data_IF_452670009612
#
_entry.id   IF_452670009612
#
_cell.length_a   1.000
_cell.length_b   1.000
_cell.length_c   1.000
_cell.angle_alpha   90.00
_cell.angle_beta   90.00
_cell.angle_gamma   90.00
#
_symmetry.space_group_name_H-M   'P 1'
#
loop_
_entity.id
_entity.type
_entity.pdbx_description
1 polymer ?
#
# COMPACT_ATOMS: atom_id res chain seq x y z
N UNK A 1 7.58 -12.11 -0.64
CA UNK A 1 7.29 -10.39 0.00
C UNK A 1 8.00 -10.99 1.30
N UNK A 2 9.18 -10.43 2.29
CA UNK A 2 9.65 -10.91 3.49
C UNK A 2 8.80 -9.22 4.64
N UNK A 3 7.62 -9.72 4.70
CA UNK A 3 6.36 -8.91 5.28
C UNK A 3 7.37 -8.01 6.90
N UNK A 4 8.49 -7.94 6.75
CA UNK A 4 9.15 -7.77 8.54
C UNK A 4 9.16 -6.16 8.40
N UNK A 5 9.47 -6.00 10.04
CA UNK A 5 9.07 -4.30 9.85
C UNK A 5 10.71 -3.94 10.56
N UNK A 6 11.29 -2.57 10.50
CA UNK A 6 12.16 -1.95 11.11
C UNK A 6 12.20 -1.50 12.13
N UNK A 7 12.89 -1.76 12.89
CA UNK A 7 12.53 -1.24 14.56
C UNK A 7 14.30 -0.23 14.41
N UNK A 8 14.20 1.25 15.10
CA UNK A 8 15.39 1.51 15.28
C UNK A 8 15.11 2.90 15.93
N UNK A 9 15.86 2.12 17.21
CA UNK A 9 15.80 2.64 18.77
C UNK A 9 17.17 2.73 19.64
N UNK A 10 17.90 3.18 19.91
CA UNK A 10 18.91 3.23 20.59
C UNK A 10 18.98 2.53 22.34
N UNK A 11 17.73 2.87 22.64
CA UNK A 11 17.42 2.11 23.76
C UNK A 11 16.86 0.77 23.55
N UNK A 12 17.57 -0.36 23.96
CA UNK A 12 17.60 -1.80 23.50
C UNK A 12 15.97 -2.51 24.22
N UNK A 13 15.50 -2.06 25.21
CA UNK A 13 14.60 -2.23 26.07
C UNK A 13 12.76 -1.89 25.05
N UNK A 14 12.88 -0.91 24.57
CA UNK A 14 11.97 -0.69 23.95
C UNK A 14 12.40 -1.01 22.07
N UNK A 15 12.93 -1.52 21.90
CA UNK A 15 13.49 -3.03 20.40
C UNK A 15 12.85 -3.64 21.01
N UNK A 16 13.03 -4.69 22.11
CA UNK A 16 12.72 -5.80 22.37
C UNK A 16 10.35 -5.68 23.00
N UNK A 17 10.34 -4.66 23.11
CA UNK A 17 9.11 -4.58 23.47
C UNK A 17 8.30 -4.66 22.20
N UNK A 18 8.80 -3.73 21.27
CA UNK A 18 8.47 -4.15 19.86
C UNK A 18 8.20 -5.28 19.53
N UNK A 19 9.42 -6.13 19.04
CA UNK A 19 9.52 -7.07 18.86
C UNK A 19 8.40 -7.95 19.60
N UNK A 20 8.60 -8.14 20.53
CA UNK A 20 7.46 -8.87 21.22
C UNK A 20 6.24 -8.37 20.97
N UNK A 21 5.80 -7.42 20.76
CA UNK A 21 4.55 -6.98 20.00
C UNK A 21 4.31 -8.07 18.46
N UNK A 22 5.28 -7.32 17.97
CA UNK A 22 5.06 -7.75 16.19
C UNK A 22 5.56 -9.58 16.40
N UNK A 23 5.87 -10.31 16.85
CA UNK A 23 6.07 -11.19 16.91
C UNK A 23 4.82 -12.03 17.18
N UNK A 24 4.06 -11.20 18.53
CA UNK A 24 2.74 -11.77 19.05
C UNK A 24 1.37 -11.90 17.72
N UNK A 25 1.81 -10.99 16.72
CA UNK A 25 0.98 -10.74 15.18
C UNK A 25 1.43 -11.75 14.44
N UNK A 26 2.15 -12.48 14.41
CA UNK A 26 2.98 -13.53 13.47
C UNK A 26 3.84 -12.38 12.47
N UNK A 27 4.48 -11.24 12.79
CA UNK A 27 5.57 -10.48 11.93
C UNK A 27 6.72 -10.71 12.23
N UNK A 28 8.04 -10.90 11.59
CA UNK A 28 8.87 -10.90 11.54
C UNK A 28 9.53 -9.03 11.79
N UNK A 29 10.56 -8.60 12.38
CA UNK A 29 11.50 -7.38 12.79
C UNK A 29 12.87 -7.62 12.98
N UNK A 30 13.68 -6.83 12.55
CA UNK A 30 14.77 -6.43 12.14
C UNK A 30 14.92 -4.92 13.50
N UNK A 31 15.71 -5.49 14.23
CA UNK A 31 15.95 -4.30 14.86
C UNK A 31 17.60 -3.75 14.99
N UNK A 32 17.58 -2.34 14.98
CA UNK A 32 19.03 -1.49 15.06
C UNK A 32 19.27 -0.45 15.57
N UNK A 33 19.99 -0.52 16.71
CA UNK A 33 20.27 0.38 17.74
C UNK A 33 21.21 1.55 17.47
N UNK A 34 21.37 1.87 16.36
CA UNK A 34 22.42 2.81 15.53
C UNK A 34 22.20 3.10 14.48
N UNK A 35 21.34 4.22 14.39
CA UNK A 35 20.67 5.31 13.31
C UNK A 35 21.33 5.32 11.67
N UNK A 36 22.76 5.27 12.06
CA UNK A 36 24.35 5.02 10.90
C UNK A 36 23.22 3.74 10.10
N UNK A 37 23.01 3.09 10.75
CA UNK A 37 23.44 1.59 10.11
C UNK A 37 21.87 1.34 9.85
N UNK A 38 20.96 2.41 9.88
CA UNK A 38 19.35 2.66 9.68
C UNK A 38 19.44 2.54 8.32
N UNK A 39 19.96 4.09 7.68
CA UNK A 39 20.25 4.51 6.51
C UNK A 39 20.45 3.68 5.69
N UNK A 40 21.79 2.88 5.71
CA UNK A 40 21.89 1.17 4.50
C UNK A 40 20.90 0.50 4.33
N UNK A 41 20.53 0.36 5.61
CA UNK A 41 19.25 -0.57 5.37
C UNK A 41 18.15 -0.67 5.02
N UNK A 42 17.86 0.79 5.00
CA UNK A 42 16.68 1.67 3.93
C UNK A 42 16.47 1.71 3.07
N UNK A 43 17.72 1.58 2.49
CA UNK A 43 18.75 1.78 1.20
C UNK A 43 18.13 0.38 0.32
N UNK A 44 18.82 -0.77 1.04
CA UNK A 44 18.46 -1.90 -0.02
C UNK A 44 17.45 -2.96 0.73
N UNK A 45 16.36 -2.44 2.11
CA UNK A 45 15.73 -3.50 2.51
C UNK A 45 14.52 -2.97 2.24
N UNK A 46 13.19 -3.32 1.64
CA UNK A 46 12.06 -3.38 1.92
C UNK A 46 11.08 -3.44 3.23
N UNK A 47 10.49 -2.64 3.75
CA UNK A 47 9.79 -3.09 5.24
C UNK A 47 8.17 -2.31 4.98
N UNK A 48 7.64 -3.40 5.84
CA UNK A 48 6.16 -3.91 6.14
C UNK A 48 6.11 -2.65 6.68
N UNK A 49 6.53 -1.89 7.75
CA UNK A 49 6.79 -1.09 8.57
C UNK A 49 7.89 -0.36 9.54
N UNK A 50 8.00 0.88 9.41
CA UNK A 50 9.32 1.12 10.37
C UNK A 50 8.73 1.89 11.79
N UNK A 51 9.25 1.35 12.95
CA UNK A 51 9.30 2.29 14.05
C UNK A 51 10.90 2.82 14.25
N UNK A 52 10.57 4.49 14.36
CA UNK A 52 11.83 5.37 15.10
C UNK A 52 11.94 5.71 16.30
N UNK A 53 12.72 5.87 16.70
CA UNK A 53 13.07 6.89 17.82
C UNK A 53 12.75 8.49 16.77
N UNK A 54 12.24 9.09 17.29
CA UNK A 54 12.50 10.78 17.41
C UNK A 54 14.17 11.12 17.30
N UNK A 55 14.74 11.14 18.55
CA UNK A 55 15.68 11.63 18.47
C UNK A 55 16.73 10.26 18.89
N UNK A 56 17.51 10.47 17.70
CA UNK A 56 18.92 9.89 18.07
C UNK A 56 20.45 10.67 17.75
N UNK A 57 21.45 10.49 17.51
CA UNK A 57 22.30 10.99 17.08
C UNK A 57 22.48 11.04 15.18
N UNK A 58 22.67 11.75 14.68
CA UNK A 58 21.77 12.02 13.36
C UNK A 58 22.82 11.24 12.50
N UNK A 59 22.08 10.29 11.49
CA UNK A 59 20.61 10.88 10.80
C UNK A 59 19.07 10.82 11.92
N UNK A 60 18.68 11.64 12.50
CA UNK A 60 17.25 11.17 13.55
C UNK A 60 16.56 10.40 12.57
N UNK A 61 15.26 10.25 13.74
CA UNK A 61 13.68 9.78 13.13
C UNK A 61 13.54 10.95 12.25
N UNK A 62 12.88 11.76 12.10
CA UNK A 62 12.58 12.58 10.79
C UNK A 62 13.76 12.42 10.01
N UNK A 63 14.81 12.45 10.00
CA UNK A 63 15.37 12.77 8.68
C UNK A 63 15.64 11.49 8.39
N UNK A 64 15.31 9.97 8.85
CA UNK A 64 14.88 9.07 8.17
C UNK A 64 14.33 8.73 7.71
N UNK A 65 13.27 9.14 8.17
CA UNK A 65 11.59 9.56 7.61
C UNK A 65 11.94 10.03 6.17
N UNK A 66 12.36 11.30 6.11
CA UNK A 66 12.65 11.91 4.72
C UNK A 66 13.06 11.29 4.04
N UNK A 67 14.06 10.39 4.01
CA UNK A 67 15.01 9.78 3.34
C UNK A 67 13.72 8.51 2.87
N UNK A 68 13.53 8.17 3.36
CA UNK A 68 12.30 7.15 2.93
C UNK A 68 11.48 7.42 2.17
N UNK A 69 10.50 8.86 2.49
CA UNK A 69 9.77 9.32 1.93
C UNK A 69 10.44 9.60 0.19
N UNK A 70 11.46 9.92 0.06
CA UNK A 70 12.04 10.33 -1.11
C UNK A 70 12.51 9.06 -1.83
N UNK A 71 12.74 7.71 -0.94
CA UNK A 71 13.21 6.50 -1.68
C UNK A 71 11.97 5.63 -2.77
N UNK A 72 12.35 5.34 -3.83
CA UNK A 72 11.24 4.80 -4.30
C UNK A 72 10.77 3.49 -3.70
N UNK A 73 11.89 2.83 -2.66
CA UNK A 73 11.55 1.40 -2.07
C UNK A 73 10.79 1.65 -1.26
N UNK A 74 10.78 2.60 -0.34
CA UNK A 74 9.90 3.05 1.10
C UNK A 74 9.24 4.29 1.39
N UNK A 75 9.05 4.79 -0.22
CA UNK A 75 8.15 6.01 -0.20
C UNK A 75 7.11 5.99 0.58
N UNK A 76 5.60 4.97 0.39
CA UNK A 76 4.68 4.74 1.14
C UNK A 76 4.58 3.89 2.65
N UNK A 77 5.61 3.28 2.88
CA UNK A 77 5.82 2.36 3.98
C UNK A 77 5.93 3.33 5.23
N UNK A 78 4.57 2.72 6.18
CA UNK A 78 4.62 3.47 7.08
C UNK A 78 5.56 3.22 8.27
N UNK A 79 5.53 4.82 9.13
CA UNK A 79 6.21 5.38 9.66
C UNK A 79 5.85 5.39 11.13
N UNK A 80 6.51 4.83 12.21
CA UNK A 80 5.61 5.18 13.71
C UNK A 80 6.89 5.70 14.27
N UNK A 81 6.66 6.85 14.44
CA UNK A 81 7.53 8.05 15.18
C UNK A 81 7.18 7.80 16.71
N UNK A 82 8.50 7.62 17.52
CA UNK A 82 8.41 7.32 18.93
C UNK A 82 9.54 8.37 19.66
N UNK A 83 8.50 8.70 20.64
CA UNK A 83 9.50 9.75 21.68
C UNK A 83 9.25 10.06 22.91
N UNK A 84 10.21 10.05 23.02
CA UNK A 84 10.46 11.09 25.17
C UNK A 84 10.25 11.88 25.16
N UNK A 85 10.06 13.30 24.11
CA UNK A 85 9.87 14.69 23.85
C UNK A 85 8.22 15.08 23.61
N UNK A 86 7.62 14.79 25.15
CA UNK A 86 6.01 15.31 25.18
C UNK A 86 5.53 16.59 24.69
N UNK A 87 6.06 17.57 24.19
CA UNK A 87 5.95 18.62 23.45
C UNK A 87 5.43 18.62 22.58
N UNK A 88 4.15 19.47 21.95
CA UNK A 88 3.32 19.22 20.17
C UNK A 88 4.48 19.55 19.78
N UNK A 89 5.48 20.44 19.92
CA UNK A 89 6.09 20.32 18.59
C UNK A 89 7.45 19.28 18.04
N UNK A 90 7.62 18.63 19.33
CA UNK A 90 8.09 16.85 18.47
C UNK A 90 7.15 16.74 17.43
N UNK A 91 5.66 16.38 17.96
CA UNK A 91 4.61 15.63 17.05
C UNK A 91 4.62 16.31 15.82
N UNK A 92 4.90 17.55 16.02
CA UNK A 92 4.12 18.14 14.40
C UNK A 92 5.49 17.80 13.64
N UNK A 93 6.62 18.03 13.93
CA UNK A 93 8.09 17.68 13.36
C UNK A 93 8.18 16.26 12.80
N UNK A 94 7.59 15.23 13.66
CA UNK A 94 7.37 13.69 13.46
C UNK A 94 6.51 13.62 11.83
N UNK A 95 4.92 14.36 12.14
CA UNK A 95 4.25 14.30 10.70
C UNK A 95 5.01 15.46 9.74
N UNK A 96 5.48 16.16 10.09
CA UNK A 96 5.89 16.81 8.74
C UNK A 96 7.17 16.39 8.02
N UNK A 97 7.72 15.47 8.91
CA UNK A 97 8.81 14.64 7.97
C UNK A 97 8.03 13.71 7.09
N UNK A 98 6.72 13.34 7.62
CA UNK A 98 6.02 12.40 6.71
C UNK A 98 5.56 11.08 7.75
N UNK A 99 5.74 10.82 8.82
CA UNK A 99 5.27 9.98 9.73
C UNK A 99 4.04 9.88 9.76
N UNK A 100 4.03 8.80 9.55
CA UNK A 100 2.39 8.03 9.61
C UNK A 100 1.23 7.98 11.02
N UNK A 101 1.94 7.67 12.24
CA UNK A 101 2.21 7.42 13.40
C UNK A 101 3.06 8.20 14.43
N UNK A 102 2.55 8.73 15.43
CA UNK A 102 3.37 9.17 16.86
C UNK A 102 3.22 8.79 17.83
N UNK A 103 3.42 8.12 18.82
CA UNK A 103 3.93 7.58 20.01
C UNK A 103 4.83 8.34 21.45
N UNK A 104 4.33 8.64 22.62
CA UNK A 104 5.25 9.22 23.42
C UNK A 104 5.73 8.10 24.31
N UNK A 105 6.70 7.48 24.50
CA UNK A 105 7.16 6.80 25.42
C UNK A 105 6.84 7.60 27.26
N UNK A 106 6.23 6.07 28.43
CA UNK A 106 6.38 4.74 28.36
C UNK A 106 6.00 4.18 27.04
N UNK A 107 6.36 3.32 26.43
CA UNK A 107 5.05 2.87 25.36
C UNK A 107 4.39 1.00 26.35
N UNK A 108 3.32 0.91 25.80
CA UNK A 108 2.58 0.27 26.45
C UNK A 108 2.00 -1.29 25.46
N UNK A 109 2.33 -2.13 25.80
CA UNK A 109 1.92 -3.24 24.50
C UNK A 109 0.15 -3.02 23.90
N UNK A 110 -0.64 -2.26 24.46
CA UNK A 110 -1.77 -2.54 24.20
C UNK A 110 -2.36 -0.93 23.07
N UNK A 111 -1.19 0.07 23.14
CA UNK A 111 -0.98 0.96 22.63
C UNK A 111 -0.37 0.63 21.45
N UNK A 112 1.16 -0.19 21.58
CA UNK A 112 1.48 -0.68 20.50
C UNK A 112 1.06 -1.86 19.58
N UNK A 113 0.22 -2.61 19.77
CA UNK A 113 -0.82 -3.44 19.20
C UNK A 113 -1.83 -2.43 18.66
N UNK A 114 -2.44 -1.62 18.87
CA UNK A 114 -3.42 -0.93 18.22
C UNK A 114 -2.68 0.11 17.21
N UNK A 115 -1.51 0.53 17.24
CA UNK A 115 -0.89 0.82 16.31
C UNK A 115 -0.11 -0.33 15.27
N UNK A 116 0.28 -1.37 15.36
CA UNK A 116 0.57 -2.43 14.71
C UNK A 116 -0.80 -2.61 13.59
N UNK A 117 -2.35 -3.01 14.40
CA UNK A 117 -3.06 -3.65 13.53
C UNK A 117 -3.85 -2.51 12.73
N UNK A 118 -3.85 -1.00 13.08
CA UNK A 118 -3.74 0.09 12.25
C UNK A 118 -3.11 -0.04 11.12
N UNK A 119 -1.98 0.20 11.10
CA UNK A 119 -0.67 -0.46 10.50
C UNK A 119 -0.93 -1.21 9.23
N UNK A 120 -1.05 -2.63 9.84
CA UNK A 120 -1.52 -4.03 9.19
C UNK A 120 -2.82 -3.21 8.12
N UNK A 121 -3.69 -2.47 8.58
CA UNK A 121 -4.86 -1.92 7.92
C UNK A 121 -4.92 -1.51 7.03
N UNK A 122 -4.21 -0.56 6.78
CA UNK A 122 -3.94 0.26 5.59
C UNK A 122 -2.52 -0.37 4.73
N UNK A 123 -1.60 -1.06 5.29
CA UNK A 123 -0.84 -2.03 4.28
C UNK A 123 -1.89 -2.89 3.50
N UNK A 124 -2.41 -3.74 4.55
CA UNK A 124 -3.06 -4.56 3.69
C UNK A 124 -4.12 -3.86 2.39
N UNK A 125 -4.58 -2.72 2.83
CA UNK A 125 -5.73 -2.03 2.01
C UNK A 125 -5.04 -1.53 0.76
N UNK A 126 -3.90 -1.03 0.91
CA UNK A 126 -2.86 -0.97 -0.08
C UNK A 126 -2.66 -2.39 -1.00
N UNK A 127 -2.05 -3.50 -0.22
CA UNK A 127 -1.82 -4.38 -0.90
C UNK A 127 -3.13 -5.18 -1.62
N UNK A 128 -4.37 -5.03 -1.24
CA UNK A 128 -5.68 -5.74 -1.70
C UNK A 128 -5.73 -4.85 -3.16
N UNK A 129 -5.66 -3.32 -2.83
CA UNK A 129 -6.39 -2.39 -3.96
C UNK A 129 -5.25 -2.60 -4.93
N UNK A 130 -4.15 -3.10 -5.16
CA UNK A 130 -3.14 -2.94 -5.86
C UNK A 130 -2.82 -4.79 -6.57
N UNK A 131 -3.37 -5.61 -6.10
CA UNK A 131 -3.18 -7.17 -6.01
C UNK A 131 -4.15 -7.46 -6.92
N UNK A 132 -3.19 -8.35 -8.60
CA UNK A 132 -4.43 -8.44 -9.29
C UNK A 132 -4.64 -10.32 -8.89
N UNK A 133 -6.03 -10.32 -9.03
CA UNK A 133 -6.26 -11.70 -9.27
C UNK A 133 -7.00 -12.10 -10.84
N UNK A 134 -6.37 -13.13 -11.37
CA UNK A 134 -6.97 -13.78 -12.70
C UNK A 134 -8.39 -13.90 -12.61
N UNK A 135 -8.89 -13.42 -13.37
CA UNK A 135 -10.42 -13.04 -13.39
C UNK A 135 -10.87 -12.92 -15.15
N UNK A 136 -11.36 -14.32 -15.78
CA UNK A 136 -12.13 -13.79 -17.13
C UNK A 136 -13.15 -13.53 -17.40
N UNK A 137 -13.90 -12.45 -17.31
CA UNK A 137 -14.81 -11.81 -17.61
C UNK A 137 -15.00 -10.99 -18.95
N UNK A 138 -15.84 -11.18 -19.33
CA UNK A 138 -16.62 -9.84 -20.59
C UNK A 138 -16.23 -8.58 -19.98
N UNK A 139 -15.96 -7.83 -20.96
CA UNK A 139 -15.44 -6.15 -21.13
C UNK A 139 -15.84 -5.77 -22.18
N UNK A 140 -16.63 -4.63 -21.87
CA UNK A 140 -17.26 -3.82 -22.97
C UNK A 140 -16.67 -2.27 -22.72
N UNK A 141 -16.07 -1.85 -23.82
CA UNK A 141 -15.16 -0.52 -23.99
C UNK A 141 -16.02 0.01 -24.59
N UNK A 142 -16.08 1.71 -24.41
CA UNK A 142 -16.77 2.43 -25.29
C UNK A 142 -15.54 3.53 -25.48
N UNK A 143 -15.18 3.46 -27.07
CA UNK A 143 -14.01 4.74 -27.51
C UNK A 143 -14.43 5.35 -28.80
N UNK A 144 -14.87 6.70 -28.75
CA UNK A 144 -15.15 7.54 -29.65
C UNK A 144 -16.23 7.11 -30.50
N UNK A 145 -17.21 6.56 -29.50
CA UNK A 145 -18.81 6.66 -30.23
C UNK A 145 -18.63 4.64 -30.55
N UNK A 146 -17.49 3.76 -30.53
CA UNK A 146 -17.26 2.33 -30.90
C UNK A 146 -17.52 1.76 -30.01
N UNK A 147 -17.79 0.65 -30.05
CA UNK A 147 -18.07 -0.68 -29.01
C UNK A 147 -16.61 -1.79 -29.07
N UNK A 148 -15.48 -1.74 -28.01
CA UNK A 148 -14.84 -3.17 -28.21
C UNK A 148 -15.08 -3.99 -27.33
N UNK A 149 -15.47 -4.81 -27.59
CA UNK A 149 -15.09 -6.57 -26.89
C UNK A 149 -14.18 -7.18 -26.79
N UNK A 150 -13.96 -7.05 -25.26
CA UNK A 150 -12.48 -8.36 -24.68
C UNK A 150 -13.04 -9.00 -23.84
N UNK A 151 -12.04 -9.60 -23.13
CA UNK A 151 -12.20 -10.32 -22.05
C UNK A 151 -10.94 -9.69 -20.94
N UNK A 152 -11.19 -9.66 -19.78
CA UNK A 152 -10.27 -9.44 -18.63
C UNK A 152 -9.36 -10.72 -18.44
N UNK A 153 -8.64 -10.49 -18.31
CA UNK A 153 -6.88 -11.49 -17.84
C UNK A 153 -6.90 -11.49 -16.37
N UNK A 154 -6.61 -10.07 -16.11
CA UNK A 154 -6.85 -10.26 -14.11
C UNK A 154 -7.39 -8.73 -13.82
N UNK A 155 -7.39 -9.06 -12.85
CA UNK A 155 -8.73 -7.32 -12.13
C UNK A 155 -7.83 -7.09 -11.14
N UNK A 156 -7.65 -6.01 -10.45
CA UNK A 156 -7.62 -5.10 -9.09
C UNK A 156 -8.58 -4.18 -8.80
N UNK A 157 -8.67 -3.88 -7.65
CA UNK A 157 -9.29 -2.40 -7.57
C UNK A 157 -9.30 -1.30 -8.45
N UNK A 158 -7.93 -0.88 -8.60
CA UNK A 158 -7.62 0.40 -9.68
C UNK A 158 -7.59 0.24 -11.18
N UNK A 159 -7.65 -1.00 -11.81
CA UNK A 159 -7.71 -1.52 -13.00
C UNK A 159 -7.39 -2.75 -13.07
N UNK A 160 -7.72 -3.20 -15.23
CA UNK A 160 -7.98 -4.17 -15.31
C UNK A 160 -7.07 -4.27 -16.53
N UNK A 161 -6.46 -6.13 -16.60
CA UNK A 161 -6.01 -5.84 -18.07
C UNK A 161 -6.97 -6.79 -19.00
N UNK A 162 -7.35 -6.11 -20.27
CA UNK A 162 -8.21 -6.73 -21.32
C UNK A 162 -7.27 -7.10 -22.49
N UNK A 163 -7.76 -8.40 -22.89
CA UNK A 163 -7.53 -8.84 -24.05
C UNK A 163 -8.79 -8.39 -24.96
N UNK A 164 -8.20 -8.08 -26.11
CA UNK A 164 -9.46 -7.15 -27.01
C UNK A 164 -8.83 -7.83 -28.59
N UNK A 165 -9.26 -7.54 -29.63
CA UNK A 165 -9.51 -7.86 -31.18
C UNK A 165 -8.93 -6.64 -31.53
N UNK A 166 -9.32 -5.68 -30.87
CA UNK A 166 -8.73 -3.68 -30.99
C UNK A 166 -8.06 -2.82 -29.87
N UNK A 167 -7.18 -2.54 -30.28
CA UNK A 167 -6.47 -1.49 -28.85
C UNK A 167 -7.16 -0.24 -29.23
N UNK A 168 -7.44 0.26 -28.14
CA UNK A 168 -7.45 1.68 -27.60
C UNK A 168 -6.06 2.49 -27.50
N UNK A 169 -5.54 3.21 -28.04
CA UNK A 169 -4.69 4.12 -27.58
C UNK A 169 -4.26 4.63 -26.21
N UNK A 170 -2.98 4.47 -25.92
CA UNK A 170 -2.39 4.99 -24.27
C UNK A 170 -2.72 6.46 -23.92
N UNK A 171 -3.34 6.44 -22.97
CA UNK A 171 -3.61 8.10 -22.97
C UNK A 171 -5.41 8.25 -23.14
N UNK A 172 -6.12 7.55 -24.19
CA UNK A 172 -7.69 7.51 -24.08
C UNK A 172 -8.25 7.50 -23.08
N UNK A 173 -9.31 8.19 -22.61
CA UNK A 173 -10.51 7.40 -22.19
C UNK A 173 -11.39 6.46 -22.36
N UNK A 174 -11.69 5.44 -21.71
CA UNK A 174 -13.11 4.04 -21.63
C UNK A 174 -14.19 4.63 -20.94
N UNK A 175 -15.54 4.20 -21.44
CA UNK A 175 -16.33 3.98 -21.07
C UNK A 175 -16.04 1.92 -20.78
N UNK A 176 -16.29 1.92 -19.07
CA UNK A 176 -15.49 0.56 -19.38
C UNK A 176 -17.09 -0.62 -18.50
N UNK A 177 -17.55 -1.18 -19.14
CA UNK A 177 -18.30 -2.38 -18.36
C UNK A 177 -17.65 -3.56 -18.02
N UNK A 178 -17.45 -4.18 -17.10
CA UNK A 178 -16.94 -5.10 -16.63
C UNK A 178 -18.17 -6.79 -15.82
N UNK A 179 -18.41 -7.62 -16.83
CA UNK A 179 -19.03 -8.58 -16.18
C UNK A 179 -18.58 -9.69 -15.69
N UNK A 180 -18.39 -9.26 -14.22
CA UNK A 180 -18.02 -10.24 -13.35
C UNK A 180 -18.12 -11.82 -13.20
N UNK A 181 -19.29 -11.75 -12.69
CA UNK A 181 -20.27 -13.21 -12.57
C UNK A 181 -21.84 -12.83 -13.30
N UNK A 182 -22.04 -13.96 -14.10
CA UNK A 182 -23.79 -13.56 -14.24
C UNK A 182 -24.66 -12.94 -13.35
N UNK A 183 -24.52 -13.17 -11.70
CA UNK A 183 -25.56 -13.09 -10.76
C UNK A 183 -25.64 -11.39 -10.56
N UNK A 184 -24.46 -11.28 -10.27
CA UNK A 184 -24.03 -9.42 -10.32
C UNK A 184 -24.26 -8.57 -11.75
N UNK A 185 -24.97 -7.21 -11.58
CA UNK A 185 -24.86 -6.40 -13.08
C UNK A 185 -23.54 -6.19 -13.02
N UNK A 186 -23.36 -5.77 -14.43
CA UNK A 186 -21.76 -5.54 -14.66
C UNK A 186 -21.63 -4.21 -13.97
N UNK A 187 -20.12 -4.17 -13.69
CA UNK A 187 -19.53 -2.55 -12.91
C UNK A 187 -19.11 -2.03 -13.86
N UNK A 188 -19.82 -0.52 -14.07
CA UNK A 188 -19.66 0.48 -15.38
C UNK A 188 -18.88 1.94 -14.42
N UNK A 189 -17.90 1.89 -15.17
CA UNK A 189 -17.07 3.20 -14.89
C UNK A 189 -16.50 3.96 -16.14
N UNK A 190 -15.67 4.53 -15.97
CA UNK A 190 -14.44 5.00 -16.63
C UNK A 190 -13.12 4.71 -16.56
N UNK A 191 -12.41 4.40 -17.28
CA UNK A 191 -10.54 4.11 -17.09
C UNK A 191 -9.86 4.75 -18.55
N UNK A 192 -8.56 4.98 -17.98
CA UNK A 192 -7.77 5.72 -18.60
C UNK A 192 -6.77 4.16 -18.96
N UNK A 193 -6.76 4.36 -20.39
CA UNK A 193 -5.76 3.46 -21.09
C UNK A 193 -4.10 3.96 -20.80
N UNK A 194 -3.40 2.99 -19.71
CA UNK A 194 -2.24 3.22 -18.94
C UNK A 194 -1.09 2.70 -19.98
N UNK A 195 -1.42 1.43 -20.27
CA UNK A 195 -0.31 0.75 -21.41
C UNK A 195 -1.35 -0.40 -21.99
N UNK A 196 -0.11 -0.97 -23.21
CA UNK A 196 -0.60 -1.64 -24.58
C UNK A 196 0.69 -2.36 -24.12
N UNK A 197 0.20 -3.82 -23.94
CA UNK A 197 0.95 -5.04 -23.89
C UNK A 197 0.43 -6.33 -25.25
N UNK A 198 1.69 -6.87 -25.52
CA UNK A 198 1.54 -7.45 -26.56
C UNK A 198 0.89 -7.02 -27.99
N UNK A 199 0.64 -7.79 -28.71
CA UNK A 199 -0.39 -7.28 -29.80
C UNK A 199 -1.40 -6.80 -29.29
N UNK A 200 -2.13 -7.16 -28.46
CA UNK A 200 -3.80 -7.17 -27.91
C UNK A 200 -4.02 -7.20 -26.67
N UNK A 201 -3.26 -6.85 -25.55
CA UNK A 201 -3.79 -6.69 -24.35
C UNK A 201 -3.35 -5.23 -24.20
N UNK A 202 -4.18 -4.23 -23.51
CA UNK A 202 -4.38 -3.27 -22.83
C UNK A 202 -4.97 -3.30 -21.17
N UNK A 203 -3.87 -2.48 -20.59
CA UNK A 203 -4.08 -2.26 -19.33
C UNK A 203 -5.04 -0.74 -18.81
N UNK A 204 -5.64 -0.87 -18.18
CA UNK A 204 -6.60 -0.08 -18.16
C UNK A 204 -6.66 0.66 -16.38
N UNK A 205 -6.92 1.64 -16.58
CA UNK A 205 -6.85 1.85 -14.71
C UNK A 205 -8.36 2.54 -14.73
N UNK A 206 -8.96 2.07 -13.95
CA UNK A 206 -9.92 2.55 -13.40
C UNK A 206 -9.95 3.87 -12.81
N UNK A 207 -10.89 4.49 -13.59
CA UNK A 207 -10.96 5.91 -12.59
C UNK A 207 -11.58 5.70 -11.57
N UNK A 208 -11.66 7.00 -10.56
CA UNK A 208 -13.49 6.98 -9.64
C UNK A 208 -14.52 7.01 -10.07
N UNK A 209 -14.16 5.47 -9.79
CA UNK A 209 -15.95 4.09 -9.57
C UNK A 209 -17.02 5.34 -8.39
N UNK A 210 -18.46 5.07 -8.74
CA UNK A 210 -19.23 4.92 -7.77
C UNK A 210 -18.59 4.28 -6.77
N UNK A 211 -19.53 4.81 -5.60
CA UNK A 211 -19.37 4.31 -4.22
C UNK A 211 -20.15 2.58 -4.38
N UNK A 212 -21.58 2.43 -5.60
CA UNK A 212 -21.96 1.01 -5.18
C UNK A 212 -21.04 0.35 -6.12
N UNK A 213 -20.61 0.67 -7.57
CA UNK A 213 -19.84 0.21 -8.02
C UNK A 213 -18.36 -0.49 -7.60
N UNK A 214 -17.38 0.66 -6.88
CA UNK A 214 -16.20 -0.19 -6.09
C UNK A 214 -16.87 -0.88 -4.95
N UNK A 215 -18.09 -0.95 -4.30
CA UNK A 215 -18.52 -2.15 -3.44
C UNK A 215 -18.98 -3.48 -3.99
N UNK A 216 -19.09 -3.06 -5.12
CA UNK A 216 -19.56 -4.70 -5.82
C UNK A 216 -18.12 -5.03 -6.17
N UNK A 217 -16.98 -4.61 -6.93
CA UNK A 217 -15.67 -4.90 -7.29
C UNK A 217 -15.05 -5.50 -5.90
N UNK A 218 -15.21 -4.92 -5.25
CA UNK A 218 -14.44 -4.97 -4.04
C UNK A 218 -14.68 -6.72 -3.46
N UNK A 219 -16.43 -6.48 -2.80
CA UNK A 219 -17.17 -8.03 -2.45
C UNK A 219 -16.66 -9.03 -3.46
N UNK A 220 -16.61 -8.98 -4.83
CA UNK A 220 -16.24 -10.05 -5.93
C UNK A 220 -14.83 -10.27 -5.48
N UNK A 221 -13.51 -9.46 -5.45
CA UNK A 221 -12.16 -10.11 -5.45
C UNK A 221 -11.69 -10.22 -4.01
N UNK A 222 -12.03 -9.55 -3.23
CA UNK A 222 -11.87 -9.52 -1.96
C UNK A 222 -11.82 -11.30 -1.41
N UNK A 223 -12.98 -12.46 -1.48
CA UNK A 223 -12.62 -13.39 -1.56
C UNK A 223 -12.01 -14.24 -2.37
N UNK A 224 -11.27 -13.76 -3.33
CA UNK A 224 -10.66 -14.18 -4.11
C UNK A 224 -8.88 -13.87 -4.13
N UNK A 225 -8.62 -13.05 -3.34
CA UNK A 225 -7.10 -12.74 -2.46
C UNK A 225 -7.12 -13.62 -1.64
N UNK A 226 -5.91 -14.88 -2.05
CA UNK A 226 -5.49 -15.90 -0.84
C UNK A 226 -4.60 -14.86 0.23
N UNK A 227 -4.80 -15.48 1.37
CA UNK A 227 -4.34 -14.56 2.99
C UNK A 227 -2.67 -14.19 2.67
#
# INVERSE_FOLDING_TARGET
MDKRALIVDDEPATCHLIEKVLGSVGMDSLSVTRSAEASDILQHGKFAMVFLDDQMPFPDGPELTRQMRDSSRNRITPVVMISDDKRPAAMVRGFQAGASFFMYKPLDRERLLMIVRATQGAIEHEHRRTRRVPVKSRVLLKHDGHVIEGESVDVSMEGVLVKAQRIVPVGSSVDIQLQLNRAMGPIVGVGSVVRVAAANHMGIHLGRLSLPESQKLQDFLLPLIPD
#
